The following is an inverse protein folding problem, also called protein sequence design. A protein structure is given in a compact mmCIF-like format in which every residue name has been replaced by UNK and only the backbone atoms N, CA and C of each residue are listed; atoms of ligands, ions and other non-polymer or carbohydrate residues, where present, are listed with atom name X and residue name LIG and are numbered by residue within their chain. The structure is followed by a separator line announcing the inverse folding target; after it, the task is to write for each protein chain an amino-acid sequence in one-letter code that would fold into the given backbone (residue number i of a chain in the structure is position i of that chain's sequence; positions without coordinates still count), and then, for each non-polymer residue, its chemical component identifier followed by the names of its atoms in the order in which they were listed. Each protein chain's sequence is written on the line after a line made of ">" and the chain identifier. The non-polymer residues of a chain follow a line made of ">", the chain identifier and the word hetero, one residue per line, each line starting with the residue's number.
data_IF_449970788962
#
_entry.id   IF_449970788962
#
_cell.length_a   1.000
_cell.length_b   1.000
_cell.length_c   1.000
_cell.angle_alpha   90.00
_cell.angle_beta   90.00
_cell.angle_gamma   90.00
#
_symmetry.space_group_name_H-M   'P 1'
#
loop_
_entity.id
_entity.type
_entity.pdbx_description
1 polymer ?
#
# COMPACT_ATOMS: atom_id res chain seq x y z
N UNK A 1 29.79 59.88 7.66
CA UNK A 1 29.73 60.45 6.48
C UNK A 1 29.49 58.90 5.36
N UNK A 2 28.56 59.10 4.53
CA UNK A 2 28.05 58.06 3.58
C UNK A 2 29.06 57.30 2.76
N UNK A 3 28.70 55.75 3.26
CA UNK A 3 29.31 55.12 2.18
C UNK A 3 27.92 54.02 1.68
N UNK A 4 27.16 54.14 0.50
CA UNK A 4 26.40 53.07 0.36
C UNK A 4 25.95 51.81 -0.32
N UNK A 5 25.34 51.20 -0.17
CA UNK A 5 25.44 49.72 -0.18
C UNK A 5 24.32 49.24 -0.91
N UNK A 6 23.76 48.87 -2.53
CA UNK A 6 23.40 48.57 -3.50
C UNK A 6 21.46 48.10 -2.93
N UNK A 7 20.56 48.80 -3.09
CA UNK A 7 19.38 47.52 -3.43
C UNK A 7 19.10 47.06 -4.58
N UNK A 8 19.25 45.62 -4.55
CA UNK A 8 19.01 44.40 -5.27
C UNK A 8 17.76 44.17 -5.30
N UNK A 9 17.04 44.25 -6.42
CA UNK A 9 15.43 44.42 -6.76
C UNK A 9 15.76 42.65 -7.23
N UNK A 10 14.46 42.28 -5.68
CA UNK A 10 13.54 40.85 -6.06
C UNK A 10 12.43 40.90 -6.22
N UNK A 11 11.78 41.50 -6.99
CA UNK A 11 10.37 41.27 -6.75
C UNK A 11 9.50 41.01 -7.67
N UNK A 12 9.25 39.72 -8.08
CA UNK A 12 8.67 39.04 -9.33
C UNK A 12 8.29 37.42 -8.53
N UNK A 13 8.56 36.58 -8.64
CA UNK A 13 9.31 35.58 -8.83
C UNK A 13 8.23 34.95 -6.77
N UNK A 14 8.82 35.54 -6.08
CA UNK A 14 8.03 35.22 -4.98
C UNK A 14 6.69 35.44 -4.67
N UNK A 15 5.89 36.68 -5.09
CA UNK A 15 4.59 36.46 -5.21
C UNK A 15 3.74 35.68 -5.85
N UNK A 16 4.19 35.03 -7.09
CA UNK A 16 3.84 33.85 -7.80
C UNK A 16 4.22 32.34 -7.48
N UNK A 17 4.71 32.16 -6.71
CA UNK A 17 5.10 31.18 -5.48
C UNK A 17 4.17 31.26 -4.09
N UNK A 18 4.14 32.32 -3.64
CA UNK A 18 2.58 32.65 -2.83
C UNK A 18 1.24 32.82 -3.21
N UNK A 19 1.28 32.98 -4.58
CA UNK A 19 -0.10 33.10 -5.43
C UNK A 19 -0.39 31.55 -5.28
N UNK A 20 0.60 30.47 -5.92
CA UNK A 20 0.68 29.20 -5.86
C UNK A 20 0.20 28.36 -4.75
N UNK A 21 1.01 28.61 -3.78
CA UNK A 21 0.80 28.05 -2.41
C UNK A 21 -0.71 28.31 -2.04
N UNK A 22 -1.09 29.91 -2.18
CA UNK A 22 -2.55 30.52 -2.13
C UNK A 22 -3.94 29.64 -2.58
N UNK A 23 -3.41 29.50 -4.14
CA UNK A 23 -4.40 28.53 -4.91
C UNK A 23 -4.49 27.10 -4.53
N UNK A 24 -3.48 26.59 -4.60
CA UNK A 24 -3.20 25.03 -3.53
C UNK A 24 -3.87 24.91 -1.76
N UNK A 25 -3.68 26.02 -1.50
CA UNK A 25 -4.41 26.20 -0.14
C UNK A 25 -6.10 26.39 -0.07
N UNK A 26 -6.42 26.89 -1.23
CA UNK A 26 -7.52 27.35 -1.47
C UNK A 26 -8.69 26.20 -2.07
N UNK A 27 -7.82 25.16 -2.70
CA UNK A 27 -8.17 24.06 -3.61
C UNK A 27 -8.22 22.99 -2.57
N UNK A 28 -7.42 23.00 -1.69
CA UNK A 28 -7.12 21.81 -0.34
C UNK A 28 -8.68 22.57 0.85
N UNK A 29 -8.49 23.75 1.14
CA UNK A 29 -9.43 24.00 1.90
C UNK A 29 -11.43 24.00 1.07
N UNK A 30 -11.09 24.55 -0.12
CA UNK A 30 -12.52 23.80 -1.08
C UNK A 30 -12.88 21.95 -1.02
N UNK A 31 -11.60 21.60 -0.95
CA UNK A 31 -11.62 19.81 -0.52
C UNK A 31 -12.46 19.66 0.88
N UNK A 32 -11.49 20.06 1.61
CA UNK A 32 -11.63 19.74 3.19
C UNK A 32 -13.31 20.32 3.37
N UNK A 33 -13.89 21.33 2.98
CA UNK A 33 -15.16 21.79 3.05
C UNK A 33 -16.15 20.95 2.40
N UNK A 34 -15.32 20.74 0.80
CA UNK A 34 -16.98 19.60 0.24
C UNK A 34 -16.31 18.17 0.93
N UNK A 35 -15.37 17.95 1.80
CA UNK A 35 -15.14 16.63 2.44
C UNK A 35 -16.14 16.40 3.75
N UNK A 36 -16.85 16.84 3.74
CA UNK A 36 -18.00 17.00 5.07
C UNK A 36 -19.06 16.80 4.72
N UNK A 37 -19.52 16.72 3.54
CA UNK A 37 -20.79 15.85 3.17
C UNK A 37 -21.10 14.70 2.39
N UNK A 38 -21.43 13.77 2.86
CA UNK A 38 -21.83 12.44 2.85
C UNK A 38 -21.32 11.96 1.43
N UNK A 39 -20.35 11.22 0.36
CA UNK A 39 -20.72 11.09 -0.95
C UNK A 39 -21.52 10.15 -1.09
N UNK A 40 -22.39 11.31 -2.34
CA UNK A 40 -23.27 10.59 -2.95
C UNK A 40 -23.14 9.23 -3.41
N UNK A 41 -23.45 7.77 -3.07
CA UNK A 41 -22.63 7.01 -4.16
C UNK A 41 -24.28 5.69 -4.36
N UNK A 42 -25.21 6.36 -4.46
CA UNK A 42 -26.52 5.46 -5.15
C UNK A 42 -26.07 5.33 -7.10
N UNK A 43 -25.41 5.78 -7.19
CA UNK A 43 -24.95 5.90 -8.91
C UNK A 43 -24.17 4.30 -9.24
N UNK A 44 -23.20 4.71 -8.10
CA UNK A 44 -21.91 3.69 -8.11
C UNK A 44 -22.33 2.27 -7.86
N UNK A 45 -23.26 2.14 -6.75
CA UNK A 45 -23.84 0.95 -5.74
C UNK A 45 -24.68 0.45 -7.28
N UNK A 46 -25.20 0.96 -7.77
CA UNK A 46 -26.27 1.02 -8.62
C UNK A 46 -25.76 -0.11 -9.65
N UNK A 47 -24.50 0.64 -10.08
CA UNK A 47 -23.53 0.17 -11.23
C UNK A 47 -23.10 -1.40 -10.69
N UNK A 48 -22.10 -1.23 -9.46
CA UNK A 48 -21.74 -2.05 -9.00
C UNK A 48 -22.29 -3.32 -8.81
N UNK A 49 -23.75 -3.50 -8.68
CA UNK A 49 -24.73 -4.22 -7.89
C UNK A 49 -25.40 -5.57 -9.58
N UNK A 50 -25.07 -4.36 -10.46
CA UNK A 50 -25.35 -4.66 -12.16
C UNK A 50 -23.70 -5.17 -12.64
N UNK A 51 -23.16 -5.26 -11.87
CA UNK A 51 -21.49 -5.94 -12.46
C UNK A 51 -21.64 -6.99 -11.65
N UNK A 52 -21.45 -7.18 -10.89
CA UNK A 52 -21.90 -8.28 -9.77
C UNK A 52 -22.91 -9.41 -10.31
N UNK A 53 -23.84 -9.24 -11.66
CA UNK A 53 -24.33 -10.39 -12.45
C UNK A 53 -24.20 -10.60 -13.66
N UNK A 54 -23.12 -9.96 -14.13
CA UNK A 54 -22.99 -9.65 -15.33
C UNK A 54 -21.34 -10.44 -15.63
N UNK A 55 -22.29 -11.55 -16.87
CA UNK A 55 -21.37 -12.70 -17.31
C UNK A 55 -19.85 -12.64 -17.87
N UNK A 56 -20.05 -11.17 -18.27
CA UNK A 56 -18.67 -11.19 -19.12
C UNK A 56 -17.26 -10.62 -17.69
N UNK A 57 -17.81 -10.32 -16.71
CA UNK A 57 -17.04 -9.82 -15.67
C UNK A 57 -17.13 -11.11 -14.45
N UNK A 58 -17.94 -11.86 -14.37
CA UNK A 58 -18.28 -12.66 -13.30
C UNK A 58 -18.86 -14.13 -13.78
N UNK A 59 -18.32 -15.32 -13.80
CA UNK A 59 -18.56 -16.56 -14.23
C UNK A 59 -20.22 -16.84 -13.68
N UNK A 60 -20.65 -16.57 -12.54
CA UNK A 60 -21.84 -17.04 -11.72
C UNK A 60 -21.73 -15.94 -11.10
N UNK A 61 -23.49 -15.26 -11.23
CA UNK A 61 -23.91 -14.44 -10.06
C UNK A 61 -23.04 -14.31 -8.67
N UNK A 62 -23.01 -12.42 -8.32
CA UNK A 62 -22.49 -12.78 -6.82
C UNK A 62 -23.45 -12.53 -6.40
N UNK A 63 -23.76 -12.59 -4.87
CA UNK A 63 -25.18 -12.11 -3.78
C UNK A 63 -23.82 -11.42 -3.31
N UNK A 64 -22.71 -10.95 -2.86
CA UNK A 64 -22.29 -10.01 -2.04
C UNK A 64 -20.87 -9.80 -2.59
N UNK A 65 -20.21 -8.58 -2.41
CA UNK A 65 -18.58 -8.56 -3.67
C UNK A 65 -18.38 -7.37 -2.41
N UNK A 66 -16.80 -8.30 -1.59
CA UNK A 66 -16.07 -7.70 -1.21
C UNK A 66 -15.25 -6.48 -1.21
N UNK A 67 -14.62 -5.32 -0.87
CA UNK A 67 -13.87 -4.27 -1.08
C UNK A 67 -13.18 -4.27 -0.29
N UNK A 68 -12.34 -4.58 0.29
CA UNK A 68 -11.09 -4.28 1.11
C UNK A 68 -10.62 -3.07 0.91
N UNK A 69 -9.53 -2.29 2.33
CA UNK A 69 -8.84 -1.45 1.83
C UNK A 69 -7.31 -1.79 1.24
N UNK A 70 -6.97 -3.08 1.47
CA UNK A 70 -5.72 -2.97 1.16
C UNK A 70 -5.40 -3.59 -0.22
N UNK A 71 -4.08 -2.74 -0.75
CA UNK A 71 -3.99 -3.06 -2.14
C UNK A 71 -3.29 -4.49 -2.51
N UNK A 72 -2.64 -4.56 -3.63
CA UNK A 72 -2.20 -5.64 -4.15
C UNK A 72 -0.29 -6.22 -3.32
N UNK A 73 -0.02 -5.78 -2.04
CA UNK A 73 0.92 -5.46 -1.37
C UNK A 73 0.34 -5.54 0.04
N UNK A 74 -0.65 -5.30 0.13
CA UNK A 74 -1.14 -5.50 1.79
C UNK A 74 -0.22 -3.93 2.37
N UNK A 75 -0.43 -2.70 1.79
CA UNK A 75 0.29 -1.77 2.12
C UNK A 75 -0.57 -0.96 3.33
N UNK A 76 -0.12 -0.35 4.51
CA UNK A 76 -1.08 -0.02 5.60
C UNK A 76 -1.63 1.13 5.03
N UNK A 77 -1.10 2.33 4.06
CA UNK A 77 -0.84 3.44 3.48
C UNK A 77 -1.40 2.72 2.24
N UNK A 78 -2.46 3.38 1.41
CA UNK A 78 -2.49 2.95 -0.04
C UNK A 78 -2.56 4.04 -1.01
N UNK A 79 -1.84 4.16 -2.17
CA UNK A 79 -1.74 4.73 -3.24
C UNK A 79 -3.54 5.56 -3.38
N UNK A 80 -3.81 6.50 -3.96
CA UNK A 80 -5.17 6.79 -4.44
C UNK A 80 -5.51 5.53 -5.79
N UNK A 81 -4.65 5.10 -6.02
CA UNK A 81 -5.44 4.34 -7.29
C UNK A 81 -5.63 3.15 -6.82
N UNK A 82 -5.66 2.39 -5.65
CA UNK A 82 -6.20 1.63 -4.99
C UNK A 82 -6.99 1.92 -3.47
N UNK A 83 -7.66 3.18 -3.50
CA UNK A 83 -8.67 3.76 -2.96
C UNK A 83 -10.09 3.34 -3.12
N UNK A 84 -9.85 1.92 -3.48
CA UNK A 84 -11.13 1.21 -4.24
C UNK A 84 -12.73 1.35 -3.11
N UNK A 85 -12.22 1.41 -1.52
CA UNK A 85 -13.06 1.06 -0.90
C UNK A 85 -13.51 2.55 -0.18
N UNK A 86 -12.38 3.50 -0.68
CA UNK A 86 -12.89 5.01 0.23
C UNK A 86 -13.68 5.43 -1.74
N UNK A 87 -13.28 5.57 -2.73
CA UNK A 87 -14.33 5.90 -4.00
C UNK A 87 -15.26 4.87 -3.54
N UNK A 88 -16.12 3.96 -3.08
CA UNK A 88 -17.27 2.93 -3.32
C UNK A 88 -18.41 3.45 -2.22
N UNK A 89 -17.67 4.06 -1.05
CA UNK A 89 -18.36 4.59 0.43
C UNK A 89 -18.08 5.43 0.53
N UNK A 90 -17.14 6.25 0.10
CA UNK A 90 -16.62 7.38 0.43
C UNK A 90 -16.40 8.01 1.89
N UNK A 91 -15.92 6.74 2.71
CA UNK A 91 -15.18 7.06 3.60
C UNK A 91 -13.66 6.86 3.54
N UNK A 92 -13.10 7.59 3.48
CA UNK A 92 -11.44 7.80 3.82
C UNK A 92 -10.22 7.22 4.83
N UNK A 93 -11.20 6.61 5.56
CA UNK A 93 -10.01 6.14 7.38
C UNK A 93 -9.18 5.10 6.63
N UNK A 94 -7.88 4.87 7.00
CA UNK A 94 -6.75 3.53 6.46
C UNK A 94 -7.09 2.29 6.62
N UNK A 95 -8.02 2.24 7.72
CA UNK A 95 -9.02 0.91 7.88
C UNK A 95 -9.97 1.04 8.01
N UNK A 96 -10.74 -0.23 7.04
CA UNK A 96 -11.93 -0.63 6.85
C UNK A 96 -12.32 -1.84 5.88
N UNK A 97 -13.45 -2.57 5.39
CA UNK A 97 -13.84 -3.28 4.58
C UNK A 97 -15.52 -2.99 3.90
N UNK A 98 -15.37 -2.50 3.33
CA UNK A 98 -16.94 -2.38 2.23
C UNK A 98 -17.45 -3.87 1.75
N UNK A 99 -19.04 -4.14 2.08
CA UNK A 99 -18.86 -5.15 1.59
C UNK A 99 -20.74 -4.80 0.86
N UNK A 100 -20.91 -5.16 -0.13
CA UNK A 100 -22.03 -4.59 -0.97
C UNK A 100 -22.66 -6.20 -1.29
N UNK A 101 -24.10 -6.07 -1.00
CA UNK A 101 -24.78 -7.44 -1.71
C UNK A 101 -26.16 -6.74 -2.80
N UNK A 102 -27.26 -7.41 -2.95
CA UNK A 102 -28.22 -6.65 -4.02
C UNK A 102 -29.04 -5.74 -3.44
N UNK A 103 -28.90 -5.71 -1.89
CA UNK A 103 -29.67 -4.71 -1.35
C UNK A 103 -29.44 -4.02 -0.17
N UNK A 104 -27.97 -4.11 0.14
CA UNK A 104 -27.63 -3.59 1.73
C UNK A 104 -26.00 -3.52 1.03
N UNK A 105 -25.06 -2.13 1.58
CA UNK A 105 -24.22 -1.70 1.36
C UNK A 105 -23.32 -1.33 3.14
N UNK A 106 -22.54 -2.36 3.57
CA UNK A 106 -21.97 -2.06 5.11
C UNK A 106 -20.65 -2.31 4.55
N UNK A 107 -19.95 -1.01 5.77
CA UNK A 107 -18.79 -1.05 6.16
C UNK A 107 -18.11 -1.41 7.36
N UNK A 108 -17.42 -2.17 7.75
CA UNK A 108 -16.75 -3.00 9.20
C UNK A 108 -15.58 -2.28 9.11
N UNK A 109 -15.54 -1.45 9.95
CA UNK A 109 -13.95 -0.34 10.25
C UNK A 109 -13.92 -0.46 11.94
N UNK A 110 -12.74 -0.06 12.50
CA UNK A 110 -12.51 0.02 13.78
C UNK A 110 -12.69 1.13 14.54
N UNK A 111 -12.54 1.19 16.18
CA UNK A 111 -12.88 2.29 17.00
C UNK A 111 -12.87 3.58 16.66
N UNK A 112 -11.06 3.68 15.89
CA UNK A 112 -10.47 4.75 15.64
C UNK A 112 -11.45 5.33 14.41
N UNK A 113 -12.26 4.76 13.72
CA UNK A 113 -12.62 5.69 12.39
C UNK A 113 -14.50 5.80 12.44
N UNK A 114 -15.32 5.30 13.69
CA UNK A 114 -16.77 5.14 13.81
C UNK A 114 -16.97 6.37 13.23
N UNK A 115 -16.85 7.52 14.17
CA UNK A 115 -17.12 8.86 14.16
C UNK A 115 -16.89 9.93 12.15
N UNK A 116 -15.94 8.84 11.57
CA UNK A 116 -15.64 9.85 10.53
C UNK A 116 -16.42 9.45 9.29
N UNK A 117 -16.76 7.80 9.85
CA UNK A 117 -17.26 6.93 8.94
C UNK A 117 -18.69 7.45 8.69
N UNK A 118 -19.64 7.83 9.87
CA UNK A 118 -20.65 7.94 10.38
C UNK A 118 -21.14 9.51 9.24
N UNK A 119 -20.13 10.16 9.23
CA UNK A 119 -19.97 11.60 8.60
C UNK A 119 -19.55 11.63 7.28
N UNK A 120 -18.70 10.51 6.65
CA UNK A 120 -18.21 10.71 5.17
C UNK A 120 -19.21 9.45 4.28
N UNK A 121 -20.13 8.67 5.04
CA UNK A 121 -20.74 7.60 4.29
C UNK A 121 -22.22 8.44 4.10
N UNK A 122 -22.98 8.37 3.12
CA UNK A 122 -23.99 8.35 2.83
C UNK A 122 -25.46 6.81 3.61
N UNK A 123 -26.82 7.61 3.51
CA UNK A 123 -27.67 6.62 4.24
C UNK A 123 -27.98 5.49 3.03
N UNK A 124 -27.16 5.35 2.50
CA UNK A 124 -27.18 3.69 1.15
C UNK A 124 -26.05 2.94 2.63
N UNK A 125 -25.36 3.04 3.56
CA UNK A 125 -24.24 2.91 3.69
C UNK A 125 -24.72 2.22 5.60
N UNK A 126 -24.43 0.89 5.92
CA UNK A 126 -24.33 0.59 7.44
C UNK A 126 -23.28 0.35 8.19
N UNK A 127 -22.91 1.45 8.71
CA UNK A 127 -21.80 1.19 9.73
C UNK A 127 -21.77 0.07 10.77
N UNK A 128 -20.53 -0.95 10.25
CA UNK A 128 -20.56 -1.88 11.42
C UNK A 128 -19.37 -2.09 12.29
N UNK A 129 -19.52 -1.83 13.61
CA UNK A 129 -18.65 -1.35 14.24
C UNK A 129 -17.98 -2.42 14.83
N UNK A 130 -16.58 -2.38 14.06
CA UNK A 130 -16.09 -3.64 14.43
C UNK A 130 -15.31 -3.72 16.01
N UNK A 131 -15.26 -4.66 17.07
CA UNK A 131 -14.56 -5.07 18.44
C UNK A 131 -15.80 -4.70 19.14
N UNK A 132 -16.88 -4.52 18.56
CA UNK A 132 -18.15 -4.25 19.39
C UNK A 132 -18.85 -5.60 19.81
N UNK A 133 -19.28 -6.35 21.09
CA UNK A 133 -19.44 -7.48 20.89
C UNK A 133 -21.17 -7.84 20.38
N UNK A 134 -21.35 -6.91 20.09
CA UNK A 134 -23.04 -6.86 19.33
C UNK A 134 -23.01 -6.77 17.77
N UNK A 135 -21.70 -6.46 17.40
CA UNK A 135 -21.33 -6.28 15.92
C UNK A 135 -21.01 -7.62 15.34
N UNK A 136 -21.56 -7.90 14.24
CA UNK A 136 -21.16 -9.49 13.32
C UNK A 136 -19.89 -9.41 12.91
N UNK A 137 -18.82 -10.69 13.07
CA UNK A 137 -17.96 -10.42 12.06
C UNK A 137 -18.78 -10.39 10.24
N UNK A 138 -17.81 -9.98 9.78
CA UNK A 138 -18.01 -10.02 7.87
C UNK A 138 -18.72 -11.39 7.72
N UNK A 139 -18.17 -12.63 7.85
CA UNK A 139 -18.63 -13.88 7.81
C UNK A 139 -19.91 -14.44 7.68
N UNK A 140 -20.20 -13.89 9.11
CA UNK A 140 -21.26 -14.38 10.36
C UNK A 140 -22.77 -13.04 9.52
N UNK A 141 -22.36 -12.07 9.57
CA UNK A 141 -23.19 -11.52 8.59
C UNK A 141 -23.80 -11.93 7.25
N UNK A 142 -22.67 -11.87 6.64
CA UNK A 142 -22.82 -12.27 5.22
C UNK A 142 -23.73 -14.00 5.07
N UNK A 143 -23.41 -14.81 5.93
CA UNK A 143 -24.11 -16.24 5.98
C UNK A 143 -25.74 -15.94 6.39
N UNK A 144 -25.56 -14.93 7.67
CA UNK A 144 -26.84 -14.52 7.90
C UNK A 144 -28.47 -13.80 6.81
N UNK A 145 -27.64 -13.13 6.13
CA UNK A 145 -28.38 -12.16 5.02
C UNK A 145 -28.23 -13.07 3.52
N UNK A 146 -27.16 -13.71 3.53
CA UNK A 146 -27.13 -14.38 1.82
C UNK A 146 -28.43 -15.45 1.73
N UNK A 147 -28.46 -15.48 0.96
CA UNK A 147 -29.73 -17.26 -0.07
C UNK A 147 -28.89 -18.41 0.31
N UNK A 148 -29.18 -19.35 0.77
CA UNK A 148 -28.77 -20.99 0.71
C UNK A 148 -27.78 -20.92 -0.82
N UNK A 149 -26.27 -21.24 -0.58
CA UNK A 149 -26.04 -21.26 -2.05
C UNK A 149 -25.07 -20.05 -2.49
N UNK A 150 -25.11 -19.11 -1.63
CA UNK A 150 -24.71 -17.70 -2.55
C UNK A 150 -23.54 -17.45 -2.26
N UNK A 151 -23.04 -16.90 -3.80
CA UNK A 151 -21.17 -16.75 -3.94
C UNK A 151 -21.22 -15.07 -3.24
N UNK A 152 -20.00 -14.96 -2.63
CA UNK A 152 -19.24 -13.88 -2.23
C UNK A 152 -18.00 -13.92 -2.98
N UNK A 153 -18.05 -12.63 -3.83
CA UNK A 153 -16.87 -11.94 -4.48
C UNK A 153 -16.09 -11.74 -3.85
N UNK A 154 -15.00 -11.54 -4.40
CA UNK A 154 -13.87 -10.36 -3.92
C UNK A 154 -12.58 -10.55 -5.01
N UNK A 155 -11.78 -9.35 -5.14
CA UNK A 155 -10.50 -9.66 -5.72
C UNK A 155 -9.77 -10.11 -4.97
N UNK A 156 -8.79 -11.35 -5.43
CA UNK A 156 -8.10 -12.65 -4.56
C UNK A 156 -6.65 -11.76 -4.60
N UNK A 157 -6.31 -10.29 -5.71
CA UNK A 157 -5.40 -9.44 -5.33
C UNK A 157 -4.93 -8.83 -3.93
N UNK A 158 -6.73 -8.03 -3.99
CA UNK A 158 -6.47 -7.74 -2.72
C UNK A 158 -6.61 -7.98 -1.14
N UNK A 159 -6.58 -9.18 -0.98
CA UNK A 159 -6.88 -9.94 0.39
C UNK A 159 -5.86 -10.91 0.84
N UNK A 160 -5.85 -11.04 1.25
CA UNK A 160 -4.27 -12.23 1.93
C UNK A 160 -5.13 -13.07 2.02
N UNK A 161 -3.81 -14.31 1.64
CA UNK A 161 -4.48 -15.54 1.97
C UNK A 161 -4.46 -15.94 3.55
N UNK A 162 -4.06 -15.17 4.43
CA UNK A 162 -4.49 -14.99 5.92
C UNK A 162 -5.71 -15.05 6.34
N UNK A 163 -6.43 -13.86 5.52
CA UNK A 163 -7.73 -13.57 5.82
C UNK A 163 -8.59 -14.28 4.90
N UNK A 164 -8.39 -14.50 3.89
CA UNK A 164 -8.93 -15.67 2.74
C UNK A 164 -9.20 -16.79 3.46
N UNK A 165 -8.69 -17.36 4.13
CA UNK A 165 -8.54 -18.80 4.31
C UNK A 165 -9.62 -19.15 5.38
N UNK A 166 -10.00 -18.75 6.72
CA UNK A 166 -10.81 -18.30 7.24
C UNK A 166 -12.06 -18.06 7.20
N UNK A 167 -12.32 -17.18 6.11
CA UNK A 167 -13.58 -16.57 5.60
C UNK A 167 -14.40 -17.46 4.53
N UNK A 168 -13.33 -17.85 3.98
CA UNK A 168 -14.01 -19.24 2.94
C UNK A 168 -14.02 -20.59 3.47
N UNK A 169 -13.91 -20.65 4.87
CA UNK A 169 -13.97 -22.16 5.64
C UNK A 169 -15.22 -21.92 6.43
N UNK A 170 -15.26 -20.54 7.00
CA UNK A 170 -16.53 -20.08 7.38
C UNK A 170 -17.91 -19.75 6.38
N UNK A 171 -17.93 -19.35 5.32
CA UNK A 171 -18.89 -19.12 4.41
C UNK A 171 -19.30 -20.80 3.41
N UNK A 172 -17.98 -21.68 3.30
CA UNK A 172 -18.05 -22.91 3.12
C UNK A 172 -19.12 -23.77 4.22
N UNK A 173 -18.60 -23.76 5.15
CA UNK A 173 -19.34 -24.34 6.26
C UNK A 173 -21.14 -23.98 6.52
N UNK A 174 -21.42 -22.52 6.38
CA UNK A 174 -23.26 -22.26 6.41
C UNK A 174 -23.57 -22.05 4.93
N UNK A 175 -22.77 -22.78 3.87
CA UNK A 175 -23.42 -23.33 2.62
C UNK A 175 -23.00 -22.43 1.20
N UNK A 176 -22.47 -21.62 1.56
CA UNK A 176 -21.90 -20.23 0.50
C UNK A 176 -20.36 -20.28 0.19
N UNK A 177 -20.15 -19.89 -0.82
CA UNK A 177 -18.93 -19.76 -1.53
C UNK A 177 -18.23 -18.66 -1.52
N UNK A 178 -17.08 -18.61 -1.26
CA UNK A 178 -16.33 -17.08 -1.20
C UNK A 178 -15.32 -17.45 -3.30
N UNK A 179 -15.66 -16.55 -3.36
CA UNK A 179 -15.47 -16.61 -5.37
C UNK A 179 -14.14 -15.41 -5.43
N UNK A 180 -13.23 -16.19 -6.21
CA UNK A 180 -12.19 -14.89 -6.64
C UNK A 180 -12.61 -14.62 -8.02
N UNK A 181 -12.90 -12.81 -8.06
CA UNK A 181 -12.97 -11.96 -9.13
C UNK A 181 -12.09 -11.43 -9.87
N UNK A 182 -11.56 -11.69 -10.74
CA UNK A 182 -9.54 -11.27 -11.18
C UNK A 182 -10.05 -9.98 -11.92
N UNK A 183 -11.35 -9.75 -12.55
CA UNK A 183 -11.92 -8.14 -13.17
C UNK A 183 -12.39 -7.46 -11.44
N UNK A 184 -11.51 -6.79 -10.98
CA UNK A 184 -11.99 -5.62 -10.02
C UNK A 184 -13.05 -5.02 -10.83
N UNK A 185 -14.34 -5.34 -9.62
CA UNK A 185 -15.35 -4.75 -10.44
C UNK A 185 -15.59 -3.15 -9.97
N UNK A 186 -14.61 -2.32 -8.71
CA UNK A 186 -14.72 -1.55 -8.34
C UNK A 186 -14.17 -0.19 -9.84
N UNK A 187 -13.07 -1.02 -10.12
CA UNK A 187 -12.36 -0.42 -11.86
C UNK A 187 -13.42 -0.08 -12.59
N UNK A 188 -13.99 -1.18 -13.02
CA UNK A 188 -15.23 -1.06 -13.88
C UNK A 188 -16.46 0.11 -13.57
N UNK A 189 -16.12 0.81 -12.50
CA UNK A 189 -17.42 1.89 -12.24
C UNK A 189 -16.39 2.75 -12.27
N UNK A 190 -15.12 3.27 -12.14
CA UNK A 190 -14.37 4.17 -11.71
C UNK A 190 -13.50 4.95 -12.39
N UNK A 191 -14.38 5.46 -13.18
CA UNK A 191 -13.98 5.99 -15.23
C UNK A 191 -12.79 7.03 -14.27
N UNK A 192 -12.36 7.67 -13.27
CA UNK A 192 -11.78 8.53 -13.46
C UNK A 192 -10.57 8.26 -12.70
N UNK A 193 -10.44 6.82 -12.47
CA UNK A 193 -9.57 6.59 -11.62
C UNK A 193 -7.91 6.82 -11.21
N UNK A 194 -7.18 6.98 -10.88
CA UNK A 194 -5.97 7.65 -10.53
C UNK A 194 -4.73 6.73 -11.30
N UNK A 195 -3.80 6.91 -11.85
CA UNK A 195 -2.90 5.96 -12.67
C UNK A 195 -2.64 5.31 -11.70
N UNK A 196 -1.38 4.33 -11.38
CA UNK A 196 -0.61 3.84 -10.67
C UNK A 196 0.41 4.92 -10.29
N UNK A 197 1.20 5.33 -9.58
CA UNK A 197 2.63 5.97 -9.15
C UNK A 197 3.67 5.34 -9.85
N UNK A 198 4.16 6.00 -10.78
CA UNK A 198 5.57 5.82 -11.17
C UNK A 198 6.92 6.26 -11.07
N UNK A 199 7.21 6.33 -9.47
CA UNK A 199 8.06 7.72 -9.48
C UNK A 199 9.66 7.41 -9.66
N UNK A 200 10.48 8.39 -9.40
CA UNK A 200 11.75 7.89 -9.53
C UNK A 200 12.60 6.93 -8.60
N UNK A 201 13.40 6.12 -8.75
CA UNK A 201 14.13 5.23 -7.48
C UNK A 201 15.32 5.57 -6.75
N UNK A 202 15.56 5.36 -5.41
CA UNK A 202 16.32 6.23 -4.86
C UNK A 202 17.56 5.03 -4.49
N UNK A 203 18.50 4.77 -4.89
CA UNK A 203 19.54 3.86 -4.68
C UNK A 203 20.56 4.14 -3.22
N UNK A 204 20.04 3.56 -2.26
CA UNK A 204 21.06 3.79 -0.88
C UNK A 204 22.62 3.24 -1.01
N UNK A 205 23.22 4.19 -0.44
CA UNK A 205 24.71 3.76 -0.18
C UNK A 205 24.77 3.15 1.00
N UNK A 206 25.96 2.11 0.77
CA UNK A 206 26.53 1.01 2.02
C UNK A 206 26.64 1.69 3.22
N UNK A 207 26.77 3.53 3.84
CA UNK A 207 27.12 4.20 4.56
C UNK A 207 25.77 4.08 4.98
N UNK A 208 24.71 3.61 4.54
CA UNK A 208 23.40 4.09 5.40
C UNK A 208 22.80 2.23 5.95
N UNK A 209 23.13 1.60 4.73
CA UNK A 209 22.34 0.29 4.55
C UNK A 209 23.24 -0.42 5.38
N UNK A 210 24.57 -0.65 5.24
CA UNK A 210 25.62 -1.38 6.08
C UNK A 210 26.41 -2.76 5.88
N UNK A 211 25.15 -2.67 4.44
CA UNK A 211 25.09 -4.69 3.47
C UNK A 211 24.27 -4.52 2.26
N UNK A 212 25.19 -5.01 1.66
CA UNK A 212 25.26 -4.91 -0.11
C UNK A 212 23.64 -5.68 -0.11
N UNK A 213 23.19 -5.30 -1.11
CA UNK A 213 22.17 -6.31 -1.72
C UNK A 213 22.48 -7.77 -1.97
N UNK A 214 23.71 -7.95 -2.53
CA UNK A 214 23.74 -9.09 -2.84
C UNK A 214 23.96 -9.85 -1.76
N UNK A 215 24.53 -9.61 -0.61
CA UNK A 215 25.19 -10.45 0.88
C UNK A 215 23.80 -10.68 1.47
N UNK A 216 22.62 -9.59 1.25
CA UNK A 216 20.93 -9.73 1.45
C UNK A 216 20.20 -10.82 0.53
N UNK A 217 20.97 -11.03 -0.25
CA UNK A 217 20.18 -12.28 -1.25
C UNK A 217 20.92 -13.39 -1.07
N UNK A 218 22.12 -13.26 -0.91
CA UNK A 218 22.87 -14.72 -0.26
C UNK A 218 22.36 -15.18 1.04
N UNK A 219 22.09 -14.20 1.84
CA UNK A 219 21.89 -14.91 3.03
C UNK A 219 20.42 -14.97 3.08
N UNK A 220 19.13 -14.55 2.20
CA UNK A 220 17.68 -15.08 1.43
C UNK A 220 17.95 -16.26 0.93
N UNK A 221 19.28 -16.89 0.46
CA UNK A 221 19.30 -18.24 -0.15
C UNK A 221 19.43 -19.37 0.77
N UNK A 222 20.38 -19.01 1.41
CA UNK A 222 21.06 -19.56 2.95
C UNK A 222 19.32 -19.91 3.68
N UNK A 223 18.31 -19.16 3.83
CA UNK A 223 17.13 -19.17 4.57
C UNK A 223 16.31 -20.15 3.65
N UNK A 224 15.95 -19.90 2.48
CA UNK A 224 15.63 -20.75 1.49
C UNK A 224 15.84 -22.14 1.58
N UNK A 225 17.09 -22.63 1.53
CA UNK A 225 18.18 -23.51 2.00
C UNK A 225 17.86 -25.22 2.77
N UNK A 226 17.78 -24.04 4.08
CA UNK A 226 17.32 -24.16 5.56
C UNK A 226 15.83 -24.77 5.19
N UNK A 227 15.29 -24.23 4.78
CA UNK A 227 13.36 -24.62 4.25
C UNK A 227 13.41 -25.27 3.20
N UNK A 228 14.46 -25.81 2.74
CA UNK A 228 14.32 -26.52 1.01
C UNK A 228 13.52 -25.97 0.18
N UNK A 229 13.48 -25.11 -0.29
CA UNK A 229 12.87 -24.48 -1.04
C UNK A 229 13.50 -23.66 -2.27
N UNK A 230 13.01 -23.61 -2.90
CA UNK A 230 13.76 -23.07 -4.35
C UNK A 230 13.59 -21.94 -5.11
N UNK A 231 12.54 -21.08 -4.60
CA UNK A 231 12.11 -19.87 -4.59
C UNK A 231 11.31 -19.58 -3.54
N UNK A 232 11.50 -18.07 -3.82
CA UNK A 232 10.82 -17.18 -1.91
C UNK A 232 10.25 -16.13 -3.43
N UNK A 233 8.85 -16.04 -3.09
CA UNK A 233 7.88 -15.05 -3.75
C UNK A 233 7.98 -13.55 -2.62
N UNK A 234 8.26 -12.48 -2.90
CA UNK A 234 8.51 -11.41 -2.12
C UNK A 234 7.52 -10.12 -2.56
N UNK A 235 6.30 -9.93 -1.91
CA UNK A 235 5.38 -8.97 -2.17
C UNK A 235 4.97 -7.82 -1.33
N UNK A 236 5.85 -7.67 0.29
CA UNK A 236 5.83 -6.90 0.38
C UNK A 236 6.68 -5.64 0.20
N UNK A 237 6.05 -4.42 -0.03
CA UNK A 237 7.06 -3.40 -1.04
C UNK A 237 8.39 -2.92 0.03
N UNK A 238 8.16 -3.08 1.40
CA UNK A 238 9.21 -2.96 2.30
C UNK A 238 10.27 -3.46 2.58
N UNK A 239 10.28 -5.02 2.29
CA UNK A 239 11.05 -6.31 2.18
C UNK A 239 11.81 -5.84 0.25
N UNK A 240 10.93 -5.39 -0.57
CA UNK A 240 12.01 -5.61 -1.54
C UNK A 240 12.81 -4.44 -1.29
N UNK A 241 12.35 -3.53 -1.01
CA UNK A 241 13.14 -1.68 -0.95
C UNK A 241 14.00 -2.22 0.27
N UNK A 242 14.39 -3.07 1.33
CA UNK A 242 15.10 -3.32 1.87
C UNK A 242 16.09 -4.45 0.87
N UNK A 243 16.07 -5.53 0.46
CA UNK A 243 16.85 -6.23 0.15
C UNK A 243 17.71 -5.85 -1.11
N UNK A 244 16.78 -5.02 -1.82
CA UNK A 244 17.63 -4.02 -2.62
C UNK A 244 18.06 -3.16 -2.63
N UNK A 245 18.25 -2.26 -1.40
CA UNK A 245 19.25 -1.53 -1.32
C UNK A 245 17.95 -0.08 -1.96
N UNK A 246 17.17 -0.02 -2.23
CA UNK A 246 16.22 0.76 -2.94
C UNK A 246 15.24 1.39 -2.23
N UNK A 247 14.91 2.98 -2.45
CA UNK A 247 13.95 3.84 -1.90
C UNK A 247 12.86 4.24 -3.00
N UNK A 248 11.86 4.21 -2.94
CA UNK A 248 10.99 4.87 -3.98
C UNK A 248 10.04 5.79 -2.96
N UNK A 249 8.81 6.53 -3.94
CA UNK A 249 7.71 7.51 -3.06
C UNK A 249 6.68 6.96 -3.71
N UNK A 250 6.32 5.93 -3.83
CA UNK A 250 4.95 5.68 -4.17
C UNK A 250 3.90 5.26 -3.53
N UNK A 251 3.94 5.24 -2.55
CA UNK A 251 3.07 5.14 -1.23
C UNK A 251 3.27 6.54 -0.23
N UNK A 252 2.66 7.60 -0.10
CA UNK A 252 2.76 8.63 0.95
C UNK A 252 3.24 7.99 2.52
N UNK A 253 4.09 8.48 2.80
CA UNK A 253 4.90 8.39 4.61
C UNK A 253 5.54 6.86 4.64
N UNK A 254 5.47 6.19 3.38
CA UNK A 254 6.23 4.62 3.11
C UNK A 254 7.16 4.95 2.02
N UNK A 255 8.29 5.14 2.68
CA UNK A 255 9.67 5.57 0.81
C UNK A 255 9.63 3.52 -0.13
N UNK A 256 8.55 3.11 -0.50
CA UNK A 256 8.92 2.26 -0.86
C UNK A 256 7.51 2.34 -2.68
N UNK A 257 8.46 1.50 -3.47
CA UNK A 257 7.92 1.34 -5.08
C UNK A 257 7.07 0.27 -5.20
N UNK A 258 6.28 0.25 -5.72
CA UNK A 258 5.50 -0.93 -6.52
C UNK A 258 6.25 -1.84 -7.18
N UNK A 259 6.40 -2.85 -6.83
CA UNK A 259 7.28 -3.99 -7.33
C UNK A 259 6.78 -5.43 -6.99
N UNK A 260 7.14 -6.62 -7.23
CA UNK A 260 7.49 -8.15 -6.65
C UNK A 260 8.72 -8.26 -6.89
N UNK A 261 8.86 -9.34 -6.12
CA UNK A 261 10.40 -10.21 -6.35
C UNK A 261 10.00 -11.21 -6.45
N UNK A 262 11.18 -12.14 -7.22
CA UNK A 262 11.36 -13.95 -7.24
C UNK A 262 12.67 -14.01 -7.05
N UNK A 263 12.84 -14.18 -5.56
CA UNK A 263 14.92 -15.14 -5.90
C UNK A 263 14.69 -16.63 -5.87
N UNK A 264 15.46 -17.27 -6.94
CA UNK A 264 15.54 -18.60 -6.77
C UNK A 264 16.95 -18.67 -6.67
N UNK A 265 17.40 -20.05 -6.59
CA UNK A 265 18.71 -20.38 -6.03
C UNK A 265 19.11 -19.68 -6.88
N UNK A 266 19.51 -19.17 -8.21
CA UNK A 266 20.25 -18.82 -9.35
C UNK A 266 20.34 -17.64 -10.02
N UNK A 267 18.67 -17.51 -9.97
CA UNK A 267 18.43 -15.47 -10.25
C UNK A 267 17.61 -14.89 -9.72
N UNK A 268 17.75 -13.38 -9.41
CA UNK A 268 16.68 -12.83 -8.70
C UNK A 268 15.89 -11.77 -9.81
N UNK A 269 14.61 -12.23 -10.10
CA UNK A 269 13.19 -11.24 -11.07
C UNK A 269 12.98 -10.29 -10.00
N UNK A 270 13.00 -9.41 -10.69
CA UNK A 270 12.20 -7.99 -9.79
C UNK A 270 10.98 -7.01 -10.94
N UNK A 271 9.57 -7.61 -10.84
CA UNK A 271 8.95 -7.09 -11.49
C UNK A 271 8.76 -5.75 -11.06
N UNK A 272 8.33 -4.96 -11.78
CA UNK A 272 8.42 -3.20 -11.80
C UNK A 272 8.23 -2.90 -12.78
N UNK A 273 7.85 -1.52 -13.14
CA UNK A 273 7.72 -0.48 -14.01
C UNK A 273 8.61 -0.36 -15.05
N UNK A 274 9.32 -1.23 -15.92
CA UNK A 274 10.69 -0.86 -16.98
C UNK A 274 11.01 0.68 -16.56
N UNK A 275 10.16 1.52 -16.80
CA UNK A 275 10.52 3.10 -17.16
C UNK A 275 11.32 3.88 -15.72
N UNK A 276 11.36 2.56 -14.96
CA UNK A 276 12.16 3.37 -13.40
C UNK A 276 13.15 2.93 -13.30
N UNK A 277 13.86 1.89 -14.85
CA UNK A 277 15.16 1.47 -14.91
C UNK A 277 16.11 2.47 -15.12
N UNK A 278 16.45 4.01 -14.45
CA UNK A 278 17.46 4.91 -14.58
C UNK A 278 19.17 4.08 -14.87
N UNK A 279 19.77 5.47 -15.21
CA UNK A 279 21.13 4.92 -15.50
C UNK A 279 21.67 4.29 -13.61
N UNK A 280 21.16 4.71 -12.74
CA UNK A 280 21.76 4.95 -11.21
C UNK A 280 21.35 3.33 -10.77
N UNK A 281 19.37 2.81 -11.46
CA UNK A 281 19.66 2.05 -10.76
C UNK A 281 20.09 0.81 -11.97
N UNK A 282 20.07 1.27 -12.80
CA UNK A 282 20.83 -0.07 -14.16
C UNK A 282 22.18 -0.66 -13.97
N UNK A 283 23.12 0.34 -13.22
CA UNK A 283 24.17 0.24 -12.76
C UNK A 283 24.56 -0.61 -11.24
N UNK A 284 23.54 -0.36 -10.35
CA UNK A 284 23.45 -0.82 -8.97
C UNK A 284 23.16 -2.37 -9.07
N UNK A 285 22.20 -2.64 -9.98
CA UNK A 285 21.63 -3.69 -10.05
C UNK A 285 22.44 -4.81 -11.33
N UNK A 286 23.68 -4.21 -11.57
CA UNK A 286 24.31 -4.64 -12.30
C UNK A 286 23.49 -5.24 -13.87
N UNK A 287 22.39 -4.62 -14.60
CA UNK A 287 21.81 -5.29 -15.58
C UNK A 287 22.12 -4.96 -16.86
N UNK A 288 21.86 -6.51 -17.28
CA UNK A 288 22.81 -6.19 -18.72
C UNK A 288 23.99 -7.05 -18.44
N UNK A 289 24.67 -6.50 -17.91
CA UNK A 289 26.31 -7.38 -17.45
C UNK A 289 26.34 -8.52 -16.28
N UNK A 290 27.41 -9.20 -15.92
CA UNK A 290 27.37 -9.97 -15.13
C UNK A 290 27.99 -8.81 -14.12
N UNK A 291 26.97 -9.71 -13.37
CA UNK A 291 27.11 -9.43 -11.39
C UNK A 291 29.08 -9.74 -10.84
N UNK A 292 29.32 -8.92 -10.41
CA UNK A 292 30.90 -9.28 -9.61
C UNK A 292 30.37 -10.28 -8.56
N UNK A 293 29.37 -10.56 -7.84
CA UNK A 293 28.99 -11.26 -7.24
C UNK A 293 28.41 -12.76 -8.11
N UNK A 294 28.06 -12.96 -9.17
CA UNK A 294 27.74 -14.03 -9.86
C UNK A 294 25.84 -13.91 -9.57
N UNK A 295 25.29 -12.79 -8.86
CA UNK A 295 23.82 -12.83 -8.92
C UNK A 295 23.21 -11.66 -10.11
N UNK A 296 22.75 -13.17 -10.46
CA UNK A 296 21.65 -12.50 -12.10
C UNK A 296 20.26 -11.66 -11.64
N UNK A 297 20.34 -10.47 -12.19
CA UNK A 297 19.22 -9.62 -11.75
C UNK A 297 18.40 -9.71 -13.33
N UNK A 298 17.01 -9.89 -13.78
CA UNK A 298 16.44 -9.58 -14.75
C UNK A 298 15.45 -8.83 -13.84
N UNK A 299 14.80 -7.62 -14.98
CA UNK A 299 14.04 -6.85 -14.88
C UNK A 299 12.56 -7.07 -15.71
N UNK A 300 11.27 -7.26 -15.32
CA UNK A 300 10.04 -7.17 -16.28
C UNK A 300 8.58 -6.59 -15.89
N UNK A 301 7.56 -5.98 -16.68
CA UNK A 301 6.98 -5.61 -16.05
C UNK A 301 5.88 -6.38 -14.77
N UNK A 302 5.52 -5.29 -14.10
CA UNK A 302 4.91 -5.36 -12.93
C UNK A 302 4.05 -6.76 -12.81
N UNK A 303 3.31 -6.82 -13.95
CA UNK A 303 1.95 -8.01 -13.95
C UNK A 303 2.66 -8.96 -14.45
N UNK A 304 3.56 -9.15 -15.07
CA UNK A 304 4.83 -10.11 -15.47
C UNK A 304 4.54 -11.53 -14.06
N UNK A 305 4.89 -10.87 -13.00
CA UNK A 305 4.64 -11.95 -11.47
C UNK A 305 3.66 -13.25 -11.67
N UNK A 306 2.82 -12.58 -12.06
CA UNK A 306 1.27 -13.62 -11.75
C UNK A 306 1.69 -14.75 -13.21
N UNK A 307 2.03 -14.20 -14.22
CA UNK A 307 2.43 -15.43 -15.38
C UNK A 307 3.75 -16.00 -14.65
N UNK A 308 4.69 -15.47 -14.17
CA UNK A 308 6.25 -15.92 -13.85
C UNK A 308 5.84 -17.05 -12.67
N UNK A 309 5.26 -16.68 -11.58
CA UNK A 309 4.92 -17.49 -10.57
C UNK A 309 4.09 -18.68 -10.60
N UNK A 310 2.86 -18.85 -11.85
CA UNK A 310 2.35 -19.82 -12.16
C UNK A 310 3.12 -20.33 -13.04
N UNK A 311 3.93 -20.11 -14.16
CA UNK A 311 4.79 -20.96 -15.01
C UNK A 311 6.08 -21.57 -13.48
N UNK A 312 6.52 -21.05 -12.65
CA UNK A 312 8.02 -21.65 -11.74
C UNK A 312 6.99 -22.44 -10.82
N UNK A 313 5.61 -22.54 -10.74
CA UNK A 313 4.95 -23.63 -10.35
C UNK A 313 4.84 -25.01 -11.03
N UNK A 314 5.01 -24.73 -12.46
CA UNK A 314 5.02 -25.87 -13.07
C UNK A 314 6.21 -26.38 -13.48
N UNK A 315 7.00 -25.33 -13.10
CA UNK A 315 8.43 -25.69 -13.92
C UNK A 315 9.58 -26.67 -12.61
N UNK A 316 9.95 -25.98 -11.09
CA UNK A 316 10.44 -26.35 -10.13
C UNK A 316 9.82 -27.93 -9.32
N UNK A 317 10.58 -28.04 -9.01
CA UNK A 317 10.50 -29.77 -8.45
C UNK A 317 10.30 -29.88 -6.80
N UNK A 318 10.78 -28.69 -6.09
CA UNK A 318 10.78 -28.41 -4.57
C UNK A 318 9.83 -27.43 -4.07
N UNK A 319 10.16 -26.54 -3.13
CA UNK A 319 8.98 -25.60 -2.58
C UNK A 319 9.46 -24.08 -3.05
N UNK A 320 7.48 -23.11 -3.39
CA UNK A 320 7.70 -22.26 -3.44
C UNK A 320 7.58 -21.60 -2.17
N UNK A 321 8.39 -20.84 -1.64
CA UNK A 321 8.09 -19.80 -0.35
C UNK A 321 7.54 -18.65 -0.59
N UNK A 322 5.83 -18.60 -0.30
CA UNK A 322 5.50 -17.56 0.11
C UNK A 322 4.91 -17.09 1.53
N UNK A 323 4.42 -15.93 1.39
CA UNK A 323 3.59 -15.36 3.25
C UNK A 323 2.52 -15.65 3.14
N UNK A 324 2.22 -15.75 4.01
CA UNK A 324 0.18 -15.81 4.24
C UNK A 324 -0.13 -14.77 4.07
N UNK A 325 0.69 -13.61 4.49
CA UNK A 325 -0.03 -11.68 4.36
C UNK A 325 0.12 -11.71 2.78
N UNK A 326 0.52 -12.40 1.50
CA UNK A 326 0.85 -12.13 0.54
C UNK A 326 -0.78 -12.48 0.11
N UNK A 327 -1.19 -12.05 -1.24
CA UNK A 327 -2.68 -11.75 -1.56
C UNK A 327 -2.73 -13.12 -1.79
N UNK A 328 -4.11 -13.89 -1.79
CA UNK A 328 -4.76 -15.09 -2.23
C UNK A 328 -4.36 -15.43 -3.63
N UNK A 329 -4.58 -14.53 -4.28
CA UNK A 329 -4.18 -14.72 -6.27
C UNK A 329 -2.98 -15.19 -6.20
N UNK A 330 -1.67 -14.61 -5.65
CA UNK A 330 0.17 -15.28 -5.90
C UNK A 330 -0.47 -16.30 -4.82
N UNK A 331 -0.99 -16.64 -4.17
CA UNK A 331 -1.13 -17.78 -3.16
C UNK A 331 -1.58 -18.88 -3.81
N UNK A 332 -2.92 -18.73 -4.65
CA UNK A 332 -3.54 -19.98 -5.03
C UNK A 332 -2.98 -19.92 -6.77
N UNK A 333 -2.19 -19.53 -7.23
CA UNK A 333 -1.05 -19.58 -8.17
C UNK A 333 -0.23 -20.53 -8.45
N UNK A 334 0.48 -20.86 -6.77
CA UNK A 334 1.14 -22.12 -6.70
C UNK A 334 0.30 -23.23 -6.15
N UNK A 335 0.49 -24.43 -6.53
CA UNK A 335 -0.07 -25.83 -6.18
C UNK A 335 -0.03 -26.17 -5.09
N UNK A 336 -0.90 -26.92 -4.31
CA UNK A 336 -0.58 -26.78 -2.90
C UNK A 336 0.77 -27.92 -2.54
N UNK A 337 1.48 -28.88 -3.51
CA UNK A 337 2.17 -29.68 -3.23
C UNK A 337 3.29 -28.87 -3.11
N UNK A 338 3.49 -27.87 -3.97
CA UNK A 338 4.22 -27.17 -4.21
C UNK A 338 5.05 -25.64 -2.81
N UNK A 339 3.50 -25.35 -2.80
CA UNK A 339 3.46 -24.27 -2.01
C UNK A 339 4.05 -25.10 -0.43
N UNK A 340 5.20 -23.97 0.15
CA UNK A 340 5.58 -23.58 1.41
C UNK A 340 4.96 -22.00 1.82
N UNK A 341 3.78 -21.92 2.88
CA UNK A 341 3.70 -21.22 3.28
C UNK A 341 3.78 -20.45 4.72
N UNK A 342 4.93 -19.28 4.70
CA UNK A 342 5.23 -18.88 5.68
C UNK A 342 5.67 -17.64 6.15
N UNK A 343 5.70 -16.86 6.85
CA UNK A 343 6.43 -15.56 6.82
C UNK A 343 7.93 -15.35 6.18
N UNK A 344 8.03 -14.44 5.30
CA UNK A 344 9.05 -14.11 4.53
C UNK A 344 10.56 -13.92 5.98
N UNK A 345 11.55 -14.47 5.23
CA UNK A 345 12.54 -14.66 6.11
C UNK A 345 13.13 -13.01 6.01
N UNK A 346 12.99 -12.58 5.41
CA UNK A 346 13.51 -10.82 5.00
C UNK A 346 12.36 -9.88 6.26
N UNK A 347 11.54 -10.08 6.77
CA UNK A 347 10.86 -9.70 7.81
C UNK A 347 11.50 -9.65 9.21
N UNK A 348 12.07 -10.98 9.05
CA UNK A 348 13.12 -11.15 10.28
C UNK A 348 14.55 -10.64 10.06
N UNK A 349 14.84 -10.63 9.33
CA UNK A 349 16.34 -10.43 8.92
C UNK A 349 16.44 -8.39 8.73
N UNK A 350 15.11 -7.87 8.48
CA UNK A 350 15.20 -6.08 8.72
C UNK A 350 15.09 -5.54 9.83
N UNK A 351 14.31 -6.60 10.94
CA UNK A 351 13.67 -6.67 12.42
C UNK A 351 15.33 -5.91 12.88
N UNK A 352 16.37 -7.02 13.21
CA UNK A 352 17.54 -6.61 13.17
C UNK A 352 18.47 -5.87 13.06
N UNK A 353 18.51 -4.77 13.38
CA UNK A 353 19.44 -3.01 13.21
C UNK A 353 20.61 -3.46 12.91
N UNK A 354 21.91 -3.53 11.41
CA UNK A 354 23.11 -3.67 11.50
C UNK A 354 23.47 -2.03 12.60
N UNK A 355 24.66 -2.11 12.58
CA UNK A 355 25.90 -0.60 13.20
C UNK A 355 25.43 0.57 12.51
N UNK A 356 25.67 0.27 11.17
CA UNK A 356 24.98 1.54 10.38
C UNK A 356 23.67 2.21 10.11
N UNK A 357 22.75 1.00 10.09
CA UNK A 357 21.35 1.68 10.14
C UNK A 357 21.26 2.18 11.88
N UNK A 358 21.46 1.40 12.84
CA UNK A 358 21.36 2.09 14.02
C UNK A 358 21.67 3.61 14.06
N UNK A 359 23.01 3.52 13.30
CA UNK A 359 23.69 5.07 13.60
C UNK A 359 23.08 6.16 12.95
N UNK A 360 22.35 5.32 11.85
CA UNK A 360 21.04 6.54 10.77
C UNK A 360 20.66 6.44 11.54
N UNK A 361 19.62 5.83 12.70
CA UNK A 361 18.66 5.78 13.19
C UNK A 361 18.75 7.21 14.32
N UNK A 362 19.83 6.84 15.04
CA UNK A 362 20.30 7.87 15.89
C UNK A 362 20.62 9.60 15.08
N UNK A 363 21.00 9.70 14.20
CA UNK A 363 21.27 10.78 13.71
C UNK A 363 20.03 11.36 13.35
N UNK A 364 19.21 10.27 12.47
CA UNK A 364 18.00 10.75 11.69
C UNK A 364 16.67 11.17 13.51
N UNK A 365 16.70 10.73 14.31
CA UNK A 365 16.35 10.99 15.63
C UNK A 365 17.01 12.59 16.23
N UNK A 366 18.15 12.92 16.47
CA UNK A 366 18.62 14.07 16.71
C UNK A 366 18.14 15.27 16.21
N UNK A 367 18.35 14.86 14.73
CA UNK A 367 17.45 16.27 13.94
C UNK A 367 16.17 16.24 14.41
N UNK A 368 15.39 15.29 13.89
CA UNK A 368 13.99 15.12 14.51
C UNK A 368 13.39 15.73 15.89
N UNK A 369 14.26 15.95 16.60
CA UNK A 369 14.42 16.09 18.36
C UNK A 369 14.72 17.53 18.09
N UNK A 370 15.76 18.37 17.60
CA UNK A 370 16.07 19.71 17.10
C UNK A 370 15.08 19.67 16.41
N UNK A 371 14.32 19.49 15.59
CA UNK A 371 13.14 20.42 14.82
C UNK A 371 12.02 20.54 15.86
N UNK A 372 11.58 19.26 17.05
CA UNK A 372 10.22 19.30 17.68
C UNK A 372 10.74 20.73 18.99
N UNK A 373 12.48 20.70 19.02
CA UNK A 373 12.61 22.17 20.01
C UNK A 373 12.07 23.16 19.78
N UNK A 374 12.56 23.56 18.69
CA UNK A 374 12.49 25.42 17.68
C UNK A 374 10.84 25.09 17.74
N UNK A 375 10.08 23.73 17.36
CA UNK A 375 8.28 24.15 17.00
C UNK A 375 7.98 24.41 18.81
N UNK A 376 8.07 23.16 19.40
CA UNK A 376 7.79 23.87 20.92
C UNK A 376 8.12 25.31 21.50
N UNK A 377 9.56 26.08 20.96
CA UNK A 377 9.75 27.02 21.45
C UNK A 377 8.81 28.20 21.01
N UNK A 378 8.56 27.88 19.26
CA UNK A 378 7.81 28.12 18.73
C UNK A 378 5.81 28.90 19.53
N UNK A 379 5.57 27.41 19.35
CA UNK A 379 4.14 27.26 19.58
C UNK A 379 4.21 27.57 20.84
N UNK A 380 5.33 28.01 22.05
CA UNK A 380 5.11 28.56 23.64
C UNK A 380 4.53 30.00 23.22
N UNK A 381 5.35 30.88 22.18
CA UNK A 381 5.54 32.25 22.09
C UNK A 381 4.17 32.31 21.23
N UNK A 382 3.70 31.45 20.38
CA UNK A 382 2.63 32.04 19.36
C UNK A 382 1.33 31.71 19.93
N UNK A 383 0.59 30.62 20.81
CA UNK A 383 -0.38 29.80 21.48
C UNK A 383 -1.04 30.85 22.23
N UNK A 384 -0.75 31.70 22.64
CA UNK A 384 -1.00 33.15 23.82
C UNK A 384 -1.90 33.66 22.71
N UNK A 385 -1.53 33.96 21.89
CA UNK A 385 -2.50 34.65 20.60
C UNK A 385 -3.10 34.18 19.80
N UNK A 386 -4.13 33.33 20.27
CA UNK A 386 -5.25 32.48 20.13
C UNK A 386 -5.29 32.88 18.19
N UNK A 387 -4.46 32.81 17.52
CA UNK A 387 -4.13 32.41 15.83
C UNK A 387 -3.60 31.14 15.31
N UNK A 388 -3.21 30.58 16.11
CA UNK A 388 -2.96 29.09 15.98
C UNK A 388 -3.79 28.63 16.14
N UNK A 389 -3.91 28.00 14.76
CA UNK A 389 -5.17 26.43 14.59
C UNK A 389 -4.26 25.03 14.42
N UNK A 390 -4.89 23.51 14.61
CA UNK A 390 -3.99 23.02 14.76
C UNK A 390 -3.66 22.53 13.05
N UNK A 391 -4.29 23.06 12.02
CA UNK A 391 -3.43 22.97 10.24
C UNK A 391 -2.79 23.94 10.72
N UNK A 392 -2.37 25.11 10.97
CA UNK A 392 -1.28 25.70 11.23
C UNK A 392 -0.40 25.53 12.04
N UNK A 393 -0.54 25.06 13.00
CA UNK A 393 0.64 24.09 13.78
C UNK A 393 0.98 22.72 13.04
N UNK A 394 0.65 22.01 12.62
CA UNK A 394 1.07 20.64 11.71
C UNK A 394 2.09 21.78 10.68
N UNK A 395 1.63 22.54 9.93
CA UNK A 395 2.24 22.77 8.48
C UNK A 395 3.87 23.74 9.34
N UNK A 396 3.31 24.38 10.01
CA UNK A 396 4.62 25.15 11.10
C UNK A 396 5.34 23.98 10.98
N UNK A 397 5.54 22.92 12.19
CA UNK A 397 6.30 21.64 12.26
C UNK A 397 6.42 20.96 10.79
N UNK A 398 5.76 20.60 10.03
CA UNK A 398 6.53 20.54 8.51
C UNK A 398 7.33 21.65 7.96
N UNK A 399 7.21 22.57 8.08
CA UNK A 399 8.08 23.73 7.61
C UNK A 399 9.77 23.60 8.15
N UNK A 400 9.39 23.50 9.33
CA UNK A 400 10.98 23.24 10.29
C UNK A 400 11.41 22.23 9.93
N UNK A 401 11.07 21.09 9.77
CA UNK A 401 11.45 19.71 9.21
C UNK A 401 11.90 19.84 8.06
N UNK A 402 11.44 20.06 7.13
CA UNK A 402 12.07 20.56 5.90
C UNK A 402 13.55 21.77 5.61
N UNK A 403 13.62 22.54 6.19
CA UNK A 403 14.90 23.54 6.82
C UNK A 403 15.59 22.54 7.20
N UNK A 404 15.30 21.69 8.25
CA UNK A 404 16.76 20.95 8.93
C UNK A 404 16.80 19.71 8.59
N UNK A 405 16.50 19.75 7.30
CA UNK A 405 17.28 18.37 6.47
C UNK A 405 18.15 18.77 5.55
N UNK A 406 18.07 20.56 5.30
CA UNK A 406 19.42 21.07 4.47
C UNK A 406 20.50 22.12 5.46
#
# INVERSE_FOLDING_TARGET
>A
MRLSINKGKSTGDNDEIVKLIHKLHSSFYAYIVSSMSAKNTTAILSKLRSFMKNRAYVSEPLHAYIVPSGDAHQSEYIAPCDCRRGFVCGFDGSAGTAVVTDHEACLWTDGRYFLQAEKQMDSNWTLMKEGLPSTPSQGDWLSKVLPLGGNVGVDPYLMSAETWKPLAKLLKSNGHSLVPVHQNLVDLVWIDRPPMPCNSLLVLEHSYTGQSWQDKVSEVREKMAEKKADALVITALDEIAYLFNMRGSDIEYNPVFFAYAVVTTETVNLFMDPDRVDKKVQTHLSLGRQSPSGVSVTVAPYDDVKTFVADLSSSVSGKIWISDKSSQGLVSSVSKKRLLLAASPIALMKAVKNSHEIEGMRRAHVKDAVTLCEFFCWLEQQVHTGTVTEVSAAEKLENIKRWALF
#
